data_IF_956422527390
#
_entry.id   IF_956422527390
#
_cell.length_a   1.000
_cell.length_b   1.000
_cell.length_c   1.000
_cell.angle_alpha   90.00
_cell.angle_beta   90.00
_cell.angle_gamma   90.00
#
_symmetry.space_group_name_H-M   'P 1'
#
loop_
_entity.id
_entity.type
_entity.pdbx_description
1 polymer ?
#
# COMPACT_ATOMS: atom_id res chain seq x y z
N UNK A 1 9.71 6.13 38.39
CA UNK A 1 10.23 6.44 36.88
C UNK A 1 10.69 4.93 36.33
N UNK A 2 11.05 3.88 37.05
CA UNK A 2 11.58 2.78 36.45
C UNK A 2 9.96 1.94 35.93
N UNK A 3 9.01 1.81 36.73
CA UNK A 3 7.95 0.95 36.49
C UNK A 3 7.14 1.55 35.15
N UNK A 4 7.44 2.63 34.86
CA UNK A 4 6.90 3.45 33.53
C UNK A 4 7.83 2.92 32.37
N UNK A 5 9.31 3.02 32.24
CA UNK A 5 9.84 1.76 31.44
C UNK A 5 9.62 0.36 30.91
N UNK A 6 9.22 -0.31 32.57
CA UNK A 6 8.93 -1.64 32.13
C UNK A 6 7.84 -1.81 31.50
N UNK A 7 6.68 -0.83 32.07
CA UNK A 7 5.20 -0.98 31.17
C UNK A 7 5.16 -0.59 29.66
N UNK A 8 6.56 0.45 29.30
CA UNK A 8 6.43 0.68 28.18
C UNK A 8 7.40 -0.44 27.18
N UNK A 9 7.99 -1.19 27.51
CA UNK A 9 8.69 -2.23 27.14
C UNK A 9 8.19 -3.30 26.72
N UNK A 10 7.29 -3.65 27.93
CA UNK A 10 5.88 -4.64 27.33
C UNK A 10 5.06 -4.24 26.59
N UNK A 11 4.72 -2.98 26.88
CA UNK A 11 3.76 -2.53 25.17
C UNK A 11 4.80 -2.65 23.78
N UNK A 12 5.88 -2.15 23.75
CA UNK A 12 6.48 -2.38 22.66
C UNK A 12 6.50 -3.27 22.32
N UNK A 13 6.77 -4.51 23.02
CA UNK A 13 6.77 -6.06 22.75
C UNK A 13 5.54 -6.95 22.17
N UNK A 14 4.53 -6.44 23.17
CA UNK A 14 2.92 -6.86 22.28
C UNK A 14 2.77 -6.42 21.31
N UNK A 15 2.89 -4.97 20.54
CA UNK A 15 2.92 -4.73 19.49
C UNK A 15 3.72 -4.81 18.76
N UNK A 16 4.91 -5.14 18.83
CA UNK A 16 6.11 -6.02 18.16
C UNK A 16 5.48 -7.37 17.63
N UNK A 17 5.14 -8.04 18.56
CA UNK A 17 4.55 -9.55 18.32
C UNK A 17 3.24 -9.48 17.92
N UNK A 18 2.52 -8.82 17.71
CA UNK A 18 1.39 -8.47 16.83
C UNK A 18 1.58 -7.97 15.56
N UNK A 19 2.37 -7.46 15.23
CA UNK A 19 3.06 -6.75 13.73
C UNK A 19 3.47 -8.00 13.21
N UNK A 20 4.01 -8.62 13.87
CA UNK A 20 4.93 -10.10 13.31
C UNK A 20 3.85 -11.38 12.96
N UNK A 21 2.78 -11.06 13.97
CA UNK A 21 1.70 -12.07 13.87
C UNK A 21 0.54 -11.70 12.50
N UNK A 22 0.21 -10.37 12.44
CA UNK A 22 -0.45 -9.71 11.19
C UNK A 22 0.45 -9.54 9.73
N UNK A 23 1.92 -9.72 9.68
CA UNK A 23 2.82 -9.96 8.27
C UNK A 23 2.63 -11.46 8.30
N UNK A 24 2.64 -12.75 9.34
CA UNK A 24 2.56 -13.93 8.93
C UNK A 24 1.20 -14.38 8.34
N UNK A 25 0.23 -13.34 8.98
CA UNK A 25 -1.26 -14.29 8.12
C UNK A 25 -1.01 -12.92 6.62
N UNK A 26 -0.91 -12.22 6.67
CA UNK A 26 -0.99 -11.35 5.37
C UNK A 26 -0.54 -12.10 4.13
N UNK A 27 0.93 -12.84 4.60
CA UNK A 27 1.68 -13.94 3.54
C UNK A 27 0.69 -15.09 3.23
N UNK A 28 -0.10 -15.03 4.22
CA UNK A 28 -1.31 -16.85 3.81
C UNK A 28 -2.71 -15.92 2.72
N UNK A 29 -2.74 -14.91 3.45
CA UNK A 29 -4.06 -14.49 2.51
C UNK A 29 -4.34 -14.20 1.22
N UNK A 30 -5.13 -14.39 0.88
CA UNK A 30 -5.29 -14.34 -0.88
C UNK A 30 -5.71 -12.92 -1.24
N UNK A 31 -5.48 -11.98 -2.31
CA UNK A 31 -5.77 -10.74 -2.72
C UNK A 31 -6.95 -10.74 -2.82
N UNK A 32 -7.41 -9.46 -2.31
CA UNK A 32 -9.14 -9.08 -2.75
C UNK A 32 -9.22 -8.62 -4.25
N UNK A 33 -10.62 -8.91 -4.76
CA UNK A 33 -10.41 -8.02 -6.24
C UNK A 33 -10.22 -6.58 -6.38
N UNK A 34 -10.21 -5.79 -4.96
CA UNK A 34 -10.29 -4.12 -5.10
C UNK A 34 -8.32 -3.97 -4.47
N UNK A 35 -7.72 -4.92 -4.08
CA UNK A 35 -6.68 -4.29 -3.81
C UNK A 35 -5.42 -4.17 -4.65
N UNK A 36 -5.60 -5.20 -5.68
CA UNK A 36 -4.91 -4.40 -6.72
C UNK A 36 -4.73 -3.58 -7.47
N UNK A 37 -5.98 -2.75 -7.69
CA UNK A 37 -6.52 -1.58 -8.59
C UNK A 37 -6.02 -0.49 -7.48
N UNK A 38 -5.99 -0.47 -5.86
CA UNK A 38 -5.42 0.67 -5.10
C UNK A 38 -4.20 0.38 -5.04
N UNK A 39 -3.65 -0.90 -4.70
CA UNK A 39 -2.23 -0.39 -4.97
C UNK A 39 -1.33 -0.47 -6.47
N UNK A 40 -2.12 -0.22 -7.12
CA UNK A 40 -1.49 -0.08 -8.41
C UNK A 40 -2.02 1.62 -8.40
N UNK A 41 -3.12 1.92 -8.47
CA UNK A 41 -3.37 3.50 -8.57
C UNK A 41 -1.97 4.05 -7.58
N UNK A 42 -2.13 3.84 -6.50
CA UNK A 42 -1.28 4.54 -5.23
C UNK A 42 -0.10 4.72 -5.87
N UNK A 43 0.60 3.50 -6.69
CA UNK A 43 1.84 3.43 -7.21
C UNK A 43 2.26 4.84 -8.22
N UNK A 44 0.97 4.28 -8.88
CA UNK A 44 1.06 5.95 -10.16
C UNK A 44 1.09 6.81 -9.64
N UNK A 45 0.36 7.32 -8.54
CA UNK A 45 0.22 8.71 -7.69
C UNK A 45 1.16 8.97 -7.36
N UNK A 46 2.30 8.19 -6.44
CA UNK A 46 3.60 8.55 -6.62
C UNK A 46 4.60 8.40 -7.32
N UNK A 47 4.62 7.77 -8.18
CA UNK A 47 5.38 7.79 -9.57
C UNK A 47 5.07 8.77 -10.78
N UNK A 48 4.46 8.83 -11.01
CA UNK A 48 3.55 10.08 -11.98
C UNK A 48 3.06 11.01 -11.57
N UNK A 49 2.20 11.44 -10.33
CA UNK A 49 1.41 12.43 -9.74
C UNK A 49 0.48 12.57 -10.90
N UNK A 50 -0.45 11.69 -11.45
CA UNK A 50 -1.39 10.72 -12.10
C UNK A 50 -2.78 10.70 -11.27
N UNK A 51 -3.75 11.27 -11.00
CA UNK A 51 -4.57 10.60 -9.70
C UNK A 51 -5.84 9.73 -10.75
N UNK A 52 -5.98 9.44 -12.16
CA UNK A 52 -6.82 9.02 -13.14
C UNK A 52 -7.09 7.78 -12.76
N UNK A 53 -6.53 6.64 -12.52
CA UNK A 53 -7.12 5.42 -12.21
C UNK A 53 -8.45 4.90 -11.46
N UNK A 54 -7.78 5.48 -9.99
CA UNK A 54 -9.39 5.10 -9.50
C UNK A 54 -9.83 6.63 -8.16
N UNK A 55 -10.20 7.33 -9.18
CA UNK A 55 -10.78 8.43 -8.28
C UNK A 55 -11.91 8.54 -7.40
N UNK A 56 -12.14 7.00 -7.32
CA UNK A 56 -13.85 7.74 -6.60
C UNK A 56 -13.22 7.38 -5.07
N UNK A 57 -12.04 6.94 -4.39
CA UNK A 57 -11.52 6.86 -3.11
C UNK A 57 -10.04 8.21 -2.84
N UNK A 58 -10.29 8.63 -2.07
CA UNK A 58 -9.09 9.53 -1.31
C UNK A 58 -7.56 9.01 -1.86
N UNK A 59 -6.67 9.52 -1.97
CA UNK A 59 -5.51 9.58 -2.49
C UNK A 59 -4.47 9.04 -1.80
N UNK A 60 -4.41 9.49 -0.63
CA UNK A 60 -3.69 9.39 0.35
C UNK A 60 -3.57 8.22 1.04
N UNK A 61 -4.67 7.18 1.33
CA UNK A 61 -4.60 5.55 1.85
C UNK A 61 -3.62 4.78 0.42
N UNK A 62 -4.23 5.22 -0.88
CA UNK A 62 -2.98 4.15 -2.01
C UNK A 62 -2.10 4.50 -2.05
N UNK A 63 -1.82 5.78 -1.88
CA UNK A 63 0.11 5.95 -1.55
C UNK A 63 0.64 5.95 -0.36
N UNK A 64 0.05 5.71 0.72
CA UNK A 64 0.56 5.09 1.67
C UNK A 64 0.59 3.16 1.62
N UNK A 65 -0.08 2.89 1.09
CA UNK A 65 -0.07 1.65 1.06
C UNK A 65 0.36 0.92 -0.27
N UNK A 66 1.06 1.53 -0.97
CA UNK A 66 1.78 1.62 -2.50
C UNK A 66 3.35 1.99 -2.16
N UNK A 67 3.50 3.16 -1.22
CA UNK A 67 5.32 3.62 -0.95
C UNK A 67 6.02 2.69 -0.82
N UNK A 68 5.57 1.32 -0.01
CA UNK A 68 6.76 -0.13 0.15
C UNK A 68 7.41 -0.06 -1.29
N UNK A 69 6.76 -0.24 -2.41
CA UNK A 69 6.96 -0.54 -3.87
C UNK A 69 7.96 0.09 -4.42
N UNK A 70 7.69 1.92 -3.80
CA UNK A 70 8.95 2.59 -4.22
C UNK A 70 10.60 1.93 -4.17
N UNK A 71 10.65 1.26 -3.16
CA UNK A 71 11.90 0.63 -2.71
C UNK A 71 11.84 -0.68 -3.46
N UNK A 72 11.09 -0.94 -4.13
CA UNK A 72 11.48 -2.28 -5.60
C UNK A 72 12.03 -2.09 -6.51
N UNK A 73 13.28 -1.70 -6.74
CA UNK A 73 13.96 -0.96 -7.75
C UNK A 73 13.92 -1.49 -9.29
N UNK A 74 13.02 -2.72 -9.42
CA UNK A 74 12.68 -3.64 -10.99
C UNK A 74 10.86 -3.85 -11.19
N UNK A 75 10.56 -3.00 -10.31
CA UNK A 75 9.19 -3.02 -10.63
C UNK A 75 8.53 -2.78 -11.92
N UNK A 76 8.67 -3.10 -13.16
CA UNK A 76 8.16 -3.13 -14.74
C UNK A 76 6.82 -2.79 -14.67
N UNK A 77 6.43 -1.75 -15.00
CA UNK A 77 4.73 -2.00 -15.25
C UNK A 77 4.35 -1.42 -16.59
N UNK A 78 4.02 -2.24 -17.19
CA UNK A 78 3.63 -2.44 -18.89
C UNK A 78 2.16 -1.58 -18.71
N UNK A 79 2.19 -0.33 -18.71
CA UNK A 79 1.08 1.10 -19.04
C UNK A 79 1.27 2.00 -20.04
N UNK A 80 2.59 1.54 -20.37
CA UNK A 80 2.55 2.31 -21.91
C UNK A 80 2.01 1.49 -23.21
N UNK A 81 1.13 2.31 -23.72
CA UNK A 81 0.07 2.04 -24.82
C UNK A 81 -1.85 1.99 -23.43
N UNK A 82 -1.91 1.65 -22.19
CA UNK A 82 -2.85 1.54 -21.60
C UNK A 82 -3.08 2.45 -20.82
N UNK A 83 -2.10 4.05 -20.27
CA UNK A 83 -2.27 4.32 -19.97
C UNK A 83 -2.62 5.56 -20.43
N UNK A 84 -2.96 5.90 -21.99
CA UNK A 84 -3.61 7.19 -22.61
C UNK A 84 -5.15 6.44 -22.56
N UNK A 85 -5.48 5.40 -22.27
CA UNK A 85 -6.98 4.58 -22.17
C UNK A 85 -7.51 4.86 -20.93
N UNK A 86 -6.53 4.86 -19.49
CA UNK A 86 -6.98 4.83 -18.47
C UNK A 86 -7.77 5.86 -17.87
N UNK A 87 -7.24 7.47 -18.98
CA UNK A 87 -8.63 8.11 -18.38
C UNK A 87 -9.92 8.28 -18.81
N UNK A 88 -10.45 7.84 -19.83
CA UNK A 88 -10.99 7.73 -20.72
C UNK A 88 -12.26 5.78 -20.49
N UNK A 89 -12.54 5.82 -19.28
CA UNK A 89 -13.72 4.72 -18.90
C UNK A 89 -14.99 4.45 -19.15
N UNK A 90 -15.01 5.29 -20.58
CA UNK A 90 -17.00 5.43 -20.89
C UNK A 90 -16.94 5.47 -22.58
N UNK A 91 -15.36 4.93 -23.18
CA UNK A 91 -15.67 4.89 -24.81
C UNK A 91 -14.73 3.39 -25.08
#
# INVERSE_FOLDING_TARGET
MMKNFFYKLILISLLFLTFLILISAAKKDSLTTDESVHLFAGYTYLTRGDFRLDPEHPPLLKEIGAWPLLFFGNLKIPIDGLWDKAGNFYY
#
